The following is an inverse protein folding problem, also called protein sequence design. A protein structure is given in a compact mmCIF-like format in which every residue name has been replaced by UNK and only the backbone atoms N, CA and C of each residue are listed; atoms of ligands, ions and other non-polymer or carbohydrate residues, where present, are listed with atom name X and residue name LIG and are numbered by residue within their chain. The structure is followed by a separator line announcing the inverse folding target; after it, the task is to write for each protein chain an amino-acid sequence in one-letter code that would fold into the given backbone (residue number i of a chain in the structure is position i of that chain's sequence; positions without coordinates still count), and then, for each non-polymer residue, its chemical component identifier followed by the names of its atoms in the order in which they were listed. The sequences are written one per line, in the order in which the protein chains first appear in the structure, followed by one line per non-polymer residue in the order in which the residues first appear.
data_IF_495276959518
#
_entry.id   IF_495276959518
#
_cell.length_a   1.000
_cell.length_b   1.000
_cell.length_c   1.000
_cell.angle_alpha   90.00
_cell.angle_beta   90.00
_cell.angle_gamma   90.00
#
_symmetry.space_group_name_H-M   'P 1'
#
loop_
_entity.id
_entity.type
_entity.pdbx_description
1 polymer ?
#
# COMPACT_ATOMS: atom_id res chain seq x y z
N UNK A 1 10.02 -11.45 29.40
CA UNK A 1 8.75 -10.35 29.23
C UNK A 1 8.27 -9.85 27.88
N UNK A 2 7.22 -11.18 27.92
CA UNK A 2 6.73 -11.52 26.39
C UNK A 2 5.21 -11.00 26.44
N UNK A 3 4.63 -10.43 27.02
CA UNK A 3 2.92 -10.56 26.87
C UNK A 3 2.35 -9.23 26.30
N UNK A 4 3.18 -8.34 25.76
CA UNK A 4 3.06 -7.34 25.01
C UNK A 4 3.59 -6.96 23.72
N UNK A 5 3.58 -7.79 22.70
CA UNK A 5 4.01 -7.92 21.19
C UNK A 5 2.47 -7.86 20.42
N UNK A 6 1.69 -8.99 20.87
CA UNK A 6 0.35 -9.05 20.10
C UNK A 6 -0.72 -7.80 20.39
N UNK A 7 -0.53 -7.04 21.62
CA UNK A 7 -1.22 -6.02 22.13
C UNK A 7 -0.55 -4.98 21.21
N UNK A 8 0.84 -4.45 20.88
CA UNK A 8 1.53 -3.34 20.53
C UNK A 8 1.35 -3.43 18.76
N UNK A 9 1.17 -4.41 18.02
CA UNK A 9 0.76 -5.19 16.70
C UNK A 9 -1.03 -4.84 16.39
N UNK A 10 -1.83 -5.16 17.67
CA UNK A 10 -2.91 -5.04 17.62
C UNK A 10 -3.27 -3.59 17.95
N UNK A 11 -2.85 -2.44 18.20
CA UNK A 11 -2.83 -0.78 18.14
C UNK A 11 -1.73 -0.49 16.87
N UNK A 12 -0.77 -1.05 16.29
CA UNK A 12 -0.11 -0.85 15.17
C UNK A 12 -1.87 -1.24 13.93
N UNK A 13 -2.00 -2.16 13.99
CA UNK A 13 -2.75 -2.48 12.68
C UNK A 13 -3.98 -1.33 12.91
N UNK A 14 -4.85 -1.53 14.35
CA UNK A 14 -5.56 -0.43 14.47
C UNK A 14 -5.17 1.14 13.75
N UNK A 15 -4.05 1.21 14.17
CA UNK A 15 -3.37 2.41 13.71
C UNK A 15 -3.65 3.19 12.33
N UNK A 16 -3.22 1.85 11.77
CA UNK A 16 -2.78 1.65 10.17
C UNK A 16 -4.17 1.92 9.51
N UNK A 17 -5.38 1.09 9.65
CA UNK A 17 -7.02 0.64 9.41
C UNK A 17 -7.32 2.22 9.95
N UNK A 18 -7.00 3.34 10.87
CA UNK A 18 -7.72 4.27 11.05
C UNK A 18 -7.18 5.42 10.37
N UNK A 19 -5.84 5.32 10.11
CA UNK A 19 -5.24 6.08 9.23
C UNK A 19 -6.18 5.87 7.10
N UNK A 20 -6.07 4.66 6.97
CA UNK A 20 -6.63 4.50 5.78
C UNK A 20 -8.00 4.46 5.93
N UNK A 21 -8.60 4.48 6.86
CA UNK A 21 -10.00 4.95 6.69
C UNK A 21 -10.64 6.25 7.43
N UNK A 22 -10.18 6.75 7.92
CA UNK A 22 -9.99 8.56 8.31
C UNK A 22 -10.67 9.11 6.93
N UNK A 23 -9.69 9.35 6.26
CA UNK A 23 -9.53 9.71 4.72
C UNK A 23 -11.17 9.45 4.01
N UNK A 24 -11.98 8.08 3.57
CA UNK A 24 -12.48 7.61 3.23
C UNK A 24 -13.99 7.88 3.66
N UNK A 25 -14.02 8.74 5.16
CA UNK A 25 -15.07 9.16 6.10
C UNK A 25 -15.33 10.48 5.81
N UNK A 26 -14.20 10.95 6.02
CA UNK A 26 -14.18 12.69 5.93
C UNK A 26 -14.32 13.37 4.49
N UNK A 27 -13.38 12.47 3.78
CA UNK A 27 -13.32 12.97 1.89
C UNK A 27 -14.30 12.23 1.55
N UNK A 28 -15.75 12.24 1.32
CA UNK A 28 -16.35 11.50 0.98
C UNK A 28 -16.15 11.83 -0.34
N UNK A 29 -16.55 13.29 -0.69
CA UNK A 29 -16.68 13.47 -2.35
C UNK A 29 -15.12 14.07 -2.41
N UNK A 30 -13.97 13.37 -2.12
CA UNK A 30 -12.78 13.39 -3.09
C UNK A 30 -12.78 12.52 -4.13
N UNK A 31 -13.34 13.28 -5.35
CA UNK A 31 -12.29 12.34 -6.55
C UNK A 31 -10.44 11.88 -5.60
N UNK A 32 -10.21 10.81 -5.47
CA UNK A 32 -9.28 10.13 -6.00
C UNK A 32 -8.45 9.96 -6.78
N UNK A 33 -8.64 10.79 -7.63
CA UNK A 33 -7.46 10.87 -8.86
C UNK A 33 -6.12 11.01 -9.00
N UNK A 34 -5.48 11.06 -9.66
CA UNK A 34 -4.14 11.04 -9.55
C UNK A 34 -3.55 12.19 -9.04
N UNK A 35 -2.57 12.36 -8.87
CA UNK A 35 -1.75 13.50 -8.28
C UNK A 35 -1.82 14.63 -9.25
N UNK A 36 -1.65 14.21 -10.75
CA UNK A 36 -1.63 14.79 -12.13
C UNK A 36 -3.02 15.68 -12.32
N UNK A 37 -4.28 14.98 -12.22
CA UNK A 37 -5.45 15.83 -12.49
C UNK A 37 -5.65 17.01 -11.42
N UNK A 38 -5.16 16.89 -9.85
CA UNK A 38 -5.31 17.77 -9.39
C UNK A 38 -4.19 19.20 -9.64
N UNK A 39 -2.94 18.82 -10.03
CA UNK A 39 -1.86 19.57 -10.65
C UNK A 39 -2.50 20.50 -11.72
N UNK A 40 -3.26 19.82 -12.75
CA UNK A 40 -3.87 20.34 -13.95
C UNK A 40 -4.58 21.39 -13.74
N UNK A 41 -5.66 21.04 -12.98
CA UNK A 41 -7.14 21.85 -12.27
C UNK A 41 -6.16 23.07 -12.05
N UNK A 42 -5.33 23.71 -10.94
CA UNK A 42 -4.40 24.67 -10.20
C UNK A 42 -3.69 25.08 -11.10
N UNK A 43 -3.20 24.54 -12.36
CA UNK A 43 -2.10 25.34 -13.04
C UNK A 43 -3.08 26.14 -14.29
N UNK A 44 -4.26 25.93 -14.84
CA UNK A 44 -5.37 26.09 -16.02
C UNK A 44 -6.11 27.43 -14.82
N UNK A 45 -6.10 27.00 -13.42
CA UNK A 45 -6.88 28.19 -12.53
C UNK A 45 -5.56 29.53 -12.47
N UNK A 46 -4.64 29.18 -12.32
CA UNK A 46 -3.38 29.88 -12.34
C UNK A 46 -3.26 31.01 -13.09
N UNK A 47 -2.96 30.17 -14.72
CA UNK A 47 -2.49 30.81 -15.29
C UNK A 47 -3.35 29.64 -17.20
N UNK A 48 -4.51 30.77 -17.22
CA UNK A 48 -5.29 29.93 -18.64
C UNK A 48 -4.76 29.34 -19.55
N UNK A 49 -3.32 30.27 -20.31
CA UNK A 49 -2.84 29.77 -21.21
C UNK A 49 -1.47 29.07 -20.86
N UNK A 50 -1.41 28.49 -20.15
CA UNK A 50 -0.61 27.27 -20.10
C UNK A 50 -0.63 26.40 -20.35
N UNK A 51 0.60 25.76 -21.29
CA UNK A 51 0.61 24.68 -22.25
C UNK A 51 1.39 23.31 -21.58
N UNK A 52 1.02 22.49 -21.04
CA UNK A 52 1.87 21.37 -21.25
C UNK A 52 2.53 21.04 -21.49
N UNK A 53 3.96 20.77 -20.99
CA UNK A 53 5.41 20.96 -21.37
C UNK A 53 5.91 19.53 -22.05
N UNK A 54 4.91 18.61 -21.23
CA UNK A 54 4.82 17.19 -21.45
C UNK A 54 3.44 16.77 -21.68
N UNK A 55 3.38 16.05 -22.41
CA UNK A 55 2.15 15.45 -22.41
C UNK A 55 2.67 13.75 -22.16
N UNK A 56 1.53 13.31 -21.45
CA UNK A 56 1.73 11.93 -21.27
C UNK A 56 1.90 10.72 -23.03
N UNK A 57 3.02 10.14 -22.94
CA UNK A 57 3.24 9.40 -24.20
C UNK A 57 1.88 8.54 -24.09
N UNK A 58 1.63 7.80 -22.80
CA UNK A 58 0.25 6.68 -23.17
C UNK A 58 -0.44 7.02 -22.17
N UNK A 59 -1.46 7.64 -22.55
CA UNK A 59 -2.99 7.85 -21.66
C UNK A 59 -3.92 6.56 -21.68
N UNK A 60 -4.45 5.69 -20.18
CA UNK A 60 -4.69 4.97 -20.25
C UNK A 60 -6.20 5.58 -20.80
N UNK A 61 -6.92 4.54 -21.95
CA UNK A 61 -8.17 5.04 -22.53
C UNK A 61 -9.51 5.18 -21.72
N UNK A 62 -9.60 5.12 -20.19
CA UNK A 62 -10.29 5.05 -18.64
C UNK A 62 -9.52 5.24 -17.44
N UNK A 63 -10.01 5.70 -16.80
CA UNK A 63 -9.97 5.75 -15.52
C UNK A 63 -10.07 4.62 -14.33
N UNK A 64 -10.81 3.75 -15.09
CA UNK A 64 -11.15 2.34 -15.04
C UNK A 64 -9.74 1.38 -14.92
N UNK A 65 -9.28 1.54 -16.32
CA UNK A 65 -7.97 1.14 -16.64
C UNK A 65 -6.86 0.95 -15.61
N UNK A 66 -6.60 2.47 -15.48
CA UNK A 66 -5.62 3.09 -14.44
C UNK A 66 -6.17 2.67 -13.21
N UNK A 67 -6.98 2.42 -12.78
CA UNK A 67 -7.63 2.12 -11.07
C UNK A 67 -7.34 0.41 -11.13
N UNK A 68 -7.41 -0.30 -12.14
CA UNK A 68 -6.80 -1.69 -12.46
C UNK A 68 -5.49 -2.16 -12.43
N UNK A 69 -4.82 -1.07 -12.89
CA UNK A 69 -3.19 -0.87 -12.61
C UNK A 69 -2.54 -1.01 -11.54
N UNK A 70 -3.26 0.20 -10.83
CA UNK A 70 -2.54 0.17 -9.41
C UNK A 70 -3.63 -0.76 -8.52
N UNK A 71 -4.16 -1.69 -8.62
CA UNK A 71 -4.73 -2.37 -8.20
C UNK A 71 -3.70 -3.81 -8.62
N UNK A 72 -3.26 -3.81 -9.50
CA UNK A 72 -2.12 -4.92 -10.07
C UNK A 72 -1.39 -4.91 -9.27
N UNK A 73 -0.53 -3.36 -9.38
CA UNK A 73 0.54 -2.83 -8.57
C UNK A 73 0.36 -3.43 -7.03
N UNK A 74 -0.73 -2.74 -6.27
CA UNK A 74 -1.10 -3.29 -4.82
C UNK A 74 -1.13 -4.56 -4.74
N UNK A 75 -1.77 -5.72 -5.70
CA UNK A 75 -1.89 -7.22 -5.38
C UNK A 75 -0.29 -7.61 -5.31
N UNK A 76 0.38 -7.10 -6.07
CA UNK A 76 1.77 -7.78 -6.52
C UNK A 76 2.45 -7.56 -5.10
N UNK A 77 2.19 -6.10 -4.76
CA UNK A 77 3.11 -5.40 -3.84
C UNK A 77 2.76 -6.73 -2.20
N UNK A 78 1.39 -6.52 -1.90
CA UNK A 78 1.02 -7.47 -1.12
C UNK A 78 1.58 -9.15 -1.31
N UNK A 79 1.59 -9.23 -2.31
CA UNK A 79 2.24 -11.16 -2.75
C UNK A 79 3.39 -11.08 -2.41
N UNK A 80 4.38 -10.12 -2.53
CA UNK A 80 5.99 -10.06 -2.36
C UNK A 80 6.17 -9.54 -0.65
N UNK A 81 5.45 -8.74 0.01
CA UNK A 81 5.42 -8.56 1.21
C UNK A 81 5.08 -9.91 2.05
N UNK A 82 3.95 -10.79 2.07
CA UNK A 82 3.28 -11.86 2.44
C UNK A 82 3.91 -12.92 2.21
N UNK A 83 4.68 -13.31 1.08
CA UNK A 83 5.43 -14.25 0.85
C UNK A 83 6.56 -14.33 1.80
N UNK A 84 7.36 -12.82 1.49
CA UNK A 84 8.71 -12.77 2.18
C UNK A 84 8.56 -13.10 3.82
N UNK A 85 7.61 -12.38 4.49
CA UNK A 85 6.73 -12.56 5.69
C UNK A 85 6.72 -13.95 6.10
N UNK A 86 6.27 -14.81 5.05
CA UNK A 86 6.19 -16.07 5.36
C UNK A 86 7.23 -17.37 5.40
N UNK A 87 7.97 -16.48 4.90
CA UNK A 87 9.19 -17.31 4.07
C UNK A 87 9.75 -17.22 5.39
N UNK A 88 10.25 -16.08 6.18
CA UNK A 88 10.88 -16.03 7.33
C UNK A 88 10.24 -16.36 8.73
N UNK A 89 8.92 -16.46 8.38
CA UNK A 89 8.22 -17.33 9.47
C UNK A 89 8.35 -19.08 9.45
N UNK A 90 8.07 -19.45 8.11
CA UNK A 90 8.92 -20.67 7.71
C UNK A 90 10.03 -21.23 8.32
N UNK A 91 11.05 -20.39 7.81
CA UNK A 91 12.56 -20.31 7.91
C UNK A 91 13.42 -20.57 9.88
N UNK A 92 12.44 -19.90 10.28
CA UNK A 92 12.78 -19.85 11.83
C UNK A 92 11.70 -21.01 12.58
N UNK A 93 11.10 -21.34 11.84
CA UNK A 93 10.15 -22.66 12.22
C UNK A 93 10.80 -23.97 11.81
N UNK A 94 11.46 -24.01 10.71
CA UNK A 94 12.52 -25.49 10.37
C UNK A 94 13.78 -25.06 11.40
N UNK A 95 14.33 -24.09 11.76
CA UNK A 95 15.71 -24.01 12.81
C UNK A 95 15.27 -24.55 14.16
N UNK A 96 13.98 -24.07 14.60
CA UNK A 96 13.49 -24.06 16.14
C UNK A 96 13.39 -25.55 16.42
N UNK A 97 12.94 -26.08 15.45
CA UNK A 97 13.05 -28.05 15.20
C UNK A 97 13.99 -29.19 15.09
N UNK A 98 15.03 -28.35 14.32
CA UNK A 98 16.35 -28.93 14.30
C UNK A 98 17.16 -28.58 15.41
N UNK A 99 17.08 -27.76 16.41
CA UNK A 99 17.83 -27.73 17.29
C UNK A 99 17.16 -28.50 18.04
N UNK A 100 15.37 -28.64 18.83
CA UNK A 100 15.01 -29.25 19.97
C UNK A 100 14.97 -30.92 19.64
N UNK A 101 15.44 -31.13 17.80
CA UNK A 101 15.69 -32.66 17.66
C UNK A 101 17.38 -33.05 18.54
N UNK A 102 17.99 -31.94 18.28
CA UNK A 102 19.53 -32.25 19.18
C UNK A 102 19.78 -32.51 20.20
N UNK A 103 19.06 -31.75 20.73
CA UNK A 103 18.73 -31.52 22.38
C UNK A 103 18.31 -32.34 23.51
N UNK A 104 17.71 -33.70 22.70
CA UNK A 104 17.15 -34.50 23.08
C UNK A 104 17.65 -36.31 22.62
N UNK A 105 18.61 -36.19 22.05
CA UNK A 105 19.60 -37.36 21.55
C UNK A 105 20.82 -37.06 22.94
#
# INVERSE_FOLDING_TARGET
MEKNLWKKNLILIILVVLLAACPLIFVKEGEFGGSDDQAEQLITNIDSSYQPWFESLWEPPSGEVESLLFSLQAAIGAGIVCGYIGYLIGKNKGKKESINKKDGE
#
